data_IF_655908825071
#
_entry.id   IF_655908825071
#
_cell.length_a   1.000
_cell.length_b   1.000
_cell.length_c   1.000
_cell.angle_alpha   90.00
_cell.angle_beta   90.00
_cell.angle_gamma   90.00
#
_symmetry.space_group_name_H-M   'P 1'
#
loop_
_entity.id
_entity.type
_entity.pdbx_description
1 polymer ?
#
# COMPACT_ATOMS: atom_id res chain seq x y z
N UNK A 1 -33.48 6.65 56.10
CA UNK A 1 -33.53 7.25 55.25
C UNK A 1 -33.70 6.13 54.06
N UNK A 2 -34.37 6.43 52.90
CA UNK A 2 -34.76 5.53 51.38
C UNK A 2 -33.47 5.77 50.73
N UNK A 3 -33.58 4.29 50.03
CA UNK A 3 -32.16 4.36 49.32
C UNK A 3 -32.17 5.37 48.10
N UNK A 4 -31.11 5.59 47.40
CA UNK A 4 -30.73 7.09 46.26
C UNK A 4 -31.70 6.15 45.07
N UNK A 5 -31.84 4.91 45.02
CA UNK A 5 -33.70 5.02 44.13
C UNK A 5 -34.36 4.96 44.19
N UNK A 6 -35.27 4.92 45.39
CA UNK A 6 -36.46 5.57 45.89
C UNK A 6 -36.90 6.67 45.34
N UNK A 7 -35.58 7.36 46.26
CA UNK A 7 -35.32 9.05 46.12
C UNK A 7 -35.71 9.49 45.13
N UNK A 8 -34.78 9.12 43.46
CA UNK A 8 -35.06 9.32 42.20
C UNK A 8 -36.76 8.97 41.83
N UNK A 9 -37.03 7.52 42.24
CA UNK A 9 -38.84 7.61 42.01
C UNK A 9 -39.59 8.01 42.96
N UNK A 10 -39.50 9.17 43.61
CA UNK A 10 -40.45 9.84 44.64
C UNK A 10 -41.04 11.18 43.17
N UNK A 11 -42.51 11.24 43.39
CA UNK A 11 -43.41 12.04 42.86
C UNK A 11 -43.15 13.09 42.33
N UNK A 12 -42.25 14.04 43.04
CA UNK A 12 -41.56 15.45 43.07
C UNK A 12 -40.33 15.27 41.97
N UNK A 13 -39.73 14.08 42.27
CA UNK A 13 -38.55 13.77 41.14
C UNK A 13 -38.91 13.47 39.82
N UNK A 14 -40.05 12.80 39.52
CA UNK A 14 -41.02 12.07 38.37
C UNK A 14 -41.66 13.39 37.72
N UNK A 15 -41.89 14.53 38.82
CA UNK A 15 -42.67 16.22 38.39
C UNK A 15 -41.27 16.74 37.89
N UNK A 16 -40.37 16.85 38.60
CA UNK A 16 -39.45 17.71 38.50
C UNK A 16 -38.96 17.33 37.00
N UNK A 17 -38.69 16.23 36.70
CA UNK A 17 -38.28 15.21 35.32
C UNK A 17 -38.94 15.77 34.37
N UNK A 18 -40.14 15.53 34.08
CA UNK A 18 -41.05 16.40 33.28
C UNK A 18 -41.51 17.61 33.22
N UNK A 19 -41.20 18.17 33.85
CA UNK A 19 -40.90 20.03 34.06
C UNK A 19 -39.86 20.07 33.50
N UNK A 20 -38.58 19.32 33.40
CA UNK A 20 -37.49 20.37 32.85
C UNK A 20 -37.66 19.24 31.22
N UNK A 21 -38.26 18.48 30.88
CA UNK A 21 -38.52 18.09 29.38
C UNK A 21 -37.93 17.01 29.72
N UNK A 22 -37.33 16.39 30.36
CA UNK A 22 -36.68 14.85 30.69
C UNK A 22 -37.78 13.97 31.36
N UNK A 23 -38.76 13.62 30.14
CA UNK A 23 -39.53 12.45 29.84
C UNK A 23 -39.21 11.30 30.38
N UNK A 24 -39.36 10.91 31.61
CA UNK A 24 -38.77 9.55 31.92
C UNK A 24 -39.71 8.23 31.52
N UNK A 25 -39.39 7.17 31.67
CA UNK A 25 -38.93 6.06 30.74
C UNK A 25 -38.69 6.34 29.55
N UNK A 26 -39.38 7.34 28.73
CA UNK A 26 -39.44 7.48 27.35
C UNK A 26 -38.44 7.84 26.75
N UNK A 27 -37.34 8.73 27.70
CA UNK A 27 -35.72 8.68 26.97
C UNK A 27 -35.34 7.82 27.33
N UNK A 28 -35.43 7.03 27.92
CA UNK A 28 -34.89 5.80 27.80
C UNK A 28 -34.78 4.99 26.79
N UNK A 29 -36.11 4.81 26.20
CA UNK A 29 -36.58 4.46 24.75
C UNK A 29 -35.77 5.42 23.38
N UNK A 30 -35.73 6.47 23.87
CA UNK A 30 -35.06 6.92 22.88
C UNK A 30 -33.64 7.22 22.95
N UNK A 31 -32.74 6.81 24.12
CA UNK A 31 -31.47 7.05 24.57
C UNK A 31 -31.05 5.05 24.44
N UNK A 32 -32.50 4.64 23.83
CA UNK A 32 -31.35 2.88 23.20
C UNK A 32 -31.46 3.37 21.58
N UNK A 33 -30.18 2.51 20.97
CA UNK A 33 -30.25 2.67 19.99
C UNK A 33 -31.12 1.68 19.02
N UNK A 34 -31.56 1.99 18.04
CA UNK A 34 -32.49 1.02 17.41
C UNK A 34 -31.31 -0.38 16.99
N UNK A 35 -32.32 -1.43 16.65
CA UNK A 35 -31.09 -2.27 16.37
C UNK A 35 -30.89 -2.55 15.09
N UNK A 36 -31.70 -2.34 13.96
CA UNK A 36 -31.44 -1.78 12.68
C UNK A 36 -30.49 -0.55 12.18
N UNK A 37 -29.46 -0.51 12.10
CA UNK A 37 -28.87 0.82 11.60
C UNK A 37 -29.57 1.54 9.96
N UNK A 38 -30.50 0.96 9.74
CA UNK A 38 -31.06 1.19 8.57
C UNK A 38 -32.36 1.99 8.44
N UNK A 39 -32.79 1.89 10.12
CA UNK A 39 -34.24 2.85 10.53
C UNK A 39 -33.80 3.95 10.94
N UNK A 40 -32.61 4.59 10.54
CA UNK A 40 -32.02 5.95 10.83
C UNK A 40 -31.65 6.22 9.93
N UNK A 41 -32.55 7.90 9.06
CA UNK A 41 -32.19 8.19 8.20
C UNK A 41 -31.71 10.30 8.50
N UNK A 42 -31.41 10.29 9.38
CA UNK A 42 -30.46 11.49 9.96
C UNK A 42 -29.07 11.07 9.88
N UNK A 43 -27.97 11.99 9.45
CA UNK A 43 -26.68 11.58 9.45
C UNK A 43 -26.40 11.80 11.15
N UNK A 44 -27.08 12.87 12.17
CA UNK A 44 -26.71 13.60 13.31
C UNK A 44 -26.94 12.35 14.33
N UNK A 45 -28.22 11.45 13.78
CA UNK A 45 -28.45 10.58 14.82
C UNK A 45 -27.69 9.49 14.75
N UNK A 46 -27.07 8.84 13.58
CA UNK A 46 -26.71 7.69 13.12
C UNK A 46 -24.76 7.98 13.89
N UNK A 47 -24.29 9.21 13.66
CA UNK A 47 -23.32 9.70 14.43
C UNK A 47 -23.36 9.73 16.04
N UNK A 48 -24.78 10.23 16.24
CA UNK A 48 -24.51 9.66 17.85
C UNK A 48 -24.21 8.11 18.21
N UNK A 49 -25.35 7.57 17.49
CA UNK A 49 -25.35 5.80 18.19
C UNK A 49 -23.98 5.54 17.49
N UNK A 50 -23.34 5.46 16.56
CA UNK A 50 -21.92 5.18 16.52
C UNK A 50 -20.94 5.41 17.80
N UNK A 51 -21.18 7.28 17.93
CA UNK A 51 -20.03 7.24 19.70
C UNK A 51 -20.52 6.81 20.94
N UNK A 52 -22.06 6.52 20.64
CA UNK A 52 -22.71 5.05 21.52
C UNK A 52 -21.58 4.42 21.87
N UNK A 53 -21.93 3.48 20.29
CA UNK A 53 -21.39 1.83 20.58
C UNK A 53 -20.10 1.95 20.67
N UNK A 54 -19.13 3.28 20.34
CA UNK A 54 -17.73 3.27 20.35
C UNK A 54 -17.29 3.32 22.11
N UNK A 55 -18.38 4.18 22.76
CA UNK A 55 -17.91 4.12 24.32
C UNK A 55 -18.24 3.13 25.13
N UNK A 56 -19.47 1.83 24.30
CA UNK A 56 -19.45 0.71 25.19
C UNK A 56 -18.33 -0.36 24.27
N UNK A 57 -17.78 -0.23 23.18
CA UNK A 57 -16.37 -0.75 23.02
C UNK A 57 -15.23 -0.74 24.20
N UNK A 58 -14.61 0.96 24.43
CA UNK A 58 -14.08 1.52 25.31
C UNK A 58 -14.29 0.40 26.85
N UNK A 59 -15.68 0.64 27.47
CA UNK A 59 -16.24 -0.09 28.75
C UNK A 59 -15.83 -1.49 28.47
N UNK A 60 -16.16 -2.29 27.41
CA UNK A 60 -15.58 -3.88 27.25
C UNK A 60 -14.73 -4.15 27.23
N UNK A 61 -13.41 -3.08 26.22
CA UNK A 61 -11.99 -3.56 25.88
C UNK A 61 -11.58 -3.33 27.61
N UNK A 62 -11.89 -1.94 28.57
CA UNK A 62 -11.22 -2.25 29.91
C UNK A 62 -11.79 -3.18 30.97
N UNK A 63 -12.66 -4.02 30.50
CA UNK A 63 -12.96 -5.21 31.31
C UNK A 63 -12.47 -6.26 30.86
N UNK A 64 -12.41 -6.45 29.86
CA UNK A 64 -11.46 -8.14 29.21
C UNK A 64 -10.01 -7.70 29.82
N UNK A 65 -9.44 -6.32 30.13
CA UNK A 65 -8.21 -6.36 30.12
C UNK A 65 -7.80 -6.46 31.93
N UNK A 66 -8.96 -6.80 32.59
CA UNK A 66 -8.78 -7.63 33.59
C UNK A 66 -8.50 -9.01 33.40
N UNK A 67 -7.59 -9.44 33.32
CA UNK A 67 -7.03 -10.89 33.20
C UNK A 67 -7.88 -11.63 34.78
N UNK A 68 -8.21 -11.23 35.90
CA UNK A 68 -8.71 -12.22 37.26
C UNK A 68 -10.37 -12.31 36.90
N UNK A 69 -10.55 -11.91 35.47
CA UNK A 69 -12.13 -12.83 35.31
C UNK A 69 -11.84 -13.50 34.45
N UNK A 70 -12.29 -14.72 34.74
CA UNK A 70 -12.15 -16.15 34.46
C UNK A 70 -12.11 -16.27 33.05
N UNK A 71 -10.85 -17.26 32.25
CA UNK A 71 -11.16 -17.77 30.74
C UNK A 71 -12.63 -17.32 30.15
N UNK A 72 -13.34 -18.04 30.75
CA UNK A 72 -14.96 -18.73 29.80
C UNK A 72 -15.29 -16.89 29.61
N UNK A 73 -15.73 -16.22 31.10
CA UNK A 73 -15.45 -14.64 30.93
C UNK A 73 -14.98 -13.99 30.12
N UNK A 74 -14.12 -13.84 29.86
CA UNK A 74 -13.24 -13.32 28.85
C UNK A 74 -13.48 -13.58 27.26
N UNK A 75 -13.89 -14.96 26.76
CA UNK A 75 -14.65 -15.54 25.58
C UNK A 75 -15.97 -14.41 25.39
N UNK A 76 -16.72 -14.87 26.30
CA UNK A 76 -17.95 -14.15 26.42
C UNK A 76 -17.93 -12.31 26.09
N UNK A 77 -16.54 -11.89 27.39
CA UNK A 77 -16.83 -10.30 26.70
C UNK A 77 -15.73 -10.38 24.96
N UNK A 78 -15.03 -10.87 25.17
CA UNK A 78 -14.37 -10.78 23.27
C UNK A 78 -15.60 -10.61 22.34
N UNK A 79 -16.77 -12.09 22.06
CA UNK A 79 -17.39 -12.12 21.22
C UNK A 79 -18.34 -11.24 21.82
N UNK A 80 -18.83 -10.30 22.96
CA UNK A 80 -19.57 -9.37 22.90
C UNK A 80 -19.13 -7.81 22.24
N UNK A 81 -17.18 -7.60 22.30
CA UNK A 81 -16.80 -6.97 21.71
C UNK A 81 -16.88 -6.92 19.81
N UNK A 82 -16.42 -7.98 19.51
CA UNK A 82 -16.98 -8.22 18.24
C UNK A 82 -18.04 -8.09 17.61
N UNK A 83 -19.29 -8.37 18.42
CA UNK A 83 -20.76 -7.83 17.77
C UNK A 83 -20.70 -6.29 17.99
N UNK A 84 -19.87 -5.48 19.14
CA UNK A 84 -19.92 -4.10 19.03
C UNK A 84 -19.87 -3.37 17.73
N UNK A 85 -18.27 -4.51 17.40
CA UNK A 85 -17.62 -3.99 16.73
C UNK A 85 -18.41 -4.23 14.76
N UNK A 86 -18.92 -5.35 14.62
CA UNK A 86 -19.61 -4.95 13.48
C UNK A 86 -21.22 -4.12 13.26
N UNK A 87 -21.65 -3.73 14.91
CA UNK A 87 -22.40 -2.71 14.76
C UNK A 87 -22.14 -1.27 14.32
N UNK A 88 -20.75 -1.43 15.27
CA UNK A 88 -20.31 -0.14 14.71
C UNK A 88 -19.97 0.23 12.85
N UNK A 89 -19.45 -0.89 12.77
CA UNK A 89 -19.45 -0.81 11.17
C UNK A 89 -20.12 -0.89 10.11
N UNK A 90 -21.75 -1.53 10.78
CA UNK A 90 -22.59 -1.39 10.16
C UNK A 90 -23.52 0.43 10.33
N UNK A 91 -23.20 1.05 11.50
CA UNK A 91 -23.55 2.61 11.64
C UNK A 91 -22.33 3.41 10.82
N UNK A 92 -21.17 2.94 10.67
CA UNK A 92 -20.08 3.84 9.52
C UNK A 92 -20.81 3.76 8.32
N UNK A 93 -21.08 2.46 7.73
CA UNK A 93 -21.59 2.32 6.63
C UNK A 93 -23.09 3.24 6.26
N UNK A 94 -23.45 2.89 7.32
CA UNK A 94 -24.86 4.17 7.10
C UNK A 94 -24.81 5.68 7.36
N UNK A 95 -23.53 5.58 7.87
CA UNK A 95 -23.25 7.48 7.74
C UNK A 95 -22.89 7.71 6.53
N UNK A 96 -22.51 6.91 5.83
CA UNK A 96 -21.58 7.43 4.56
C UNK A 96 -22.35 7.12 3.44
N UNK A 97 -23.38 5.95 3.75
CA UNK A 97 -24.97 6.10 2.75
C UNK A 97 -25.80 7.99 2.98
N UNK A 98 -25.98 7.94 4.32
CA UNK A 98 -27.07 8.94 3.97
C UNK A 98 -25.91 10.98 3.72
N UNK A 99 -24.38 10.54 3.11
CA UNK A 99 -23.93 11.49 2.57
C UNK A 99 -23.12 12.21 3.63
N UNK A 100 -22.55 11.29 5.12
CA UNK A 100 -21.91 11.46 5.89
C UNK A 100 -20.26 11.22 5.75
N UNK A 101 -19.49 11.83 6.62
CA UNK A 101 -18.16 11.92 6.50
C UNK A 101 -17.63 9.85 6.36
N UNK A 102 -16.45 9.55 5.84
CA UNK A 102 -16.15 8.36 5.67
C UNK A 102 -15.35 8.17 6.56
N UNK A 103 -16.52 6.96 8.24
CA UNK A 103 -15.45 6.75 9.08
C UNK A 103 -14.44 5.57 8.59
N UNK A 104 -14.44 4.54 8.05
CA UNK A 104 -13.83 3.66 7.73
C UNK A 104 -12.88 3.39 7.24
N UNK A 105 -12.67 4.94 6.71
CA UNK A 105 -10.75 5.00 6.62
C UNK A 105 -10.17 5.77 7.38
N UNK A 106 -10.71 5.79 8.78
CA UNK A 106 -10.36 6.13 10.22
C UNK A 106 -9.11 5.33 10.44
N UNK A 107 -7.75 5.39 11.43
CA UNK A 107 -7.07 4.80 12.06
C UNK A 107 -7.62 3.27 12.27
N UNK A 108 -6.54 2.17 11.84
CA UNK A 108 -7.12 1.10 12.25
C UNK A 108 -7.32 0.47 14.23
N UNK A 109 -7.87 0.08 14.21
CA UNK A 109 -8.50 -0.23 15.92
C UNK A 109 -6.74 -0.64 16.37
N UNK A 110 -6.62 -0.09 17.60
CA UNK A 110 -5.37 -0.03 17.88
C UNK A 110 -5.86 -0.24 19.53
N UNK A 111 -4.59 -1.41 20.13
CA UNK A 111 -5.13 -1.56 21.45
C UNK A 111 -4.46 -0.21 22.60
N UNK A 112 -4.84 -0.23 23.85
CA UNK A 112 -3.96 0.44 25.04
C UNK A 112 -2.19 0.67 24.63
N UNK A 113 -1.82 -0.65 24.54
CA UNK A 113 -0.36 -1.08 24.04
C UNK A 113 0.24 -0.09 22.92
N UNK A 114 -0.66 0.40 22.14
CA UNK A 114 -0.63 0.87 20.78
C UNK A 114 -0.22 -0.33 19.48
N UNK A 115 -0.18 -1.46 20.20
CA UNK A 115 -0.51 -2.44 19.05
C UNK A 115 -2.05 -2.55 18.16
N UNK A 116 -1.55 -2.52 17.00
CA UNK A 116 -2.79 -2.64 15.78
C UNK A 116 -3.43 -4.43 16.59
N UNK A 117 -4.77 -4.25 16.47
CA UNK A 117 -5.29 -5.65 17.10
C UNK A 117 -5.51 -6.54 15.94
N UNK A 118 -4.59 -7.15 15.68
CA UNK A 118 -4.41 -8.57 14.71
C UNK A 118 -5.43 -9.89 15.40
N UNK A 119 -6.65 -9.81 14.01
CA UNK A 119 -7.51 -10.70 14.28
C UNK A 119 -7.35 -12.22 12.91
N UNK A 120 -7.61 -12.44 13.33
CA UNK A 120 -7.48 -14.01 12.18
C UNK A 120 -9.51 -14.28 11.96
N UNK A 121 -9.37 -14.27 10.70
CA UNK A 121 -10.42 -14.47 9.33
C UNK A 121 -11.72 -13.23 10.09
N UNK A 122 -11.33 -12.31 10.58
CA UNK A 122 -12.19 -10.84 10.88
C UNK A 122 -12.44 -11.26 11.89
N UNK A 123 -12.61 -11.82 13.16
CA UNK A 123 -12.34 -12.00 14.34
C UNK A 123 -11.33 -11.43 15.13
N UNK A 124 -11.24 -10.32 16.06
CA UNK A 124 -10.32 -9.61 16.86
C UNK A 124 -10.35 -10.40 18.43
N UNK A 125 -9.35 -10.44 18.91
CA UNK A 125 -8.78 -10.39 20.43
C UNK A 125 -8.48 -9.50 21.02
N UNK A 126 -9.13 -8.77 21.98
CA UNK A 126 -8.39 -7.85 22.89
C UNK A 126 -7.53 -8.16 24.54
N UNK A 127 -6.72 -7.33 24.56
CA UNK A 127 -6.37 -7.65 25.80
C UNK A 127 -6.04 -8.82 26.26
N UNK A 128 -6.56 -9.13 27.32
CA UNK A 128 -6.41 -10.77 28.09
C UNK A 128 -7.10 -11.79 26.90
N UNK A 129 -7.73 -11.66 26.31
CA UNK A 129 -8.37 -12.43 25.39
C UNK A 129 -7.07 -12.98 24.49
N UNK A 130 -6.34 -12.31 23.96
CA UNK A 130 -4.85 -12.78 23.63
C UNK A 130 -4.26 -13.88 24.01
N UNK A 131 -3.98 -13.79 25.49
CA UNK A 131 -3.63 -14.48 26.24
C UNK A 131 -4.27 -16.48 26.78
N UNK A 132 -5.51 -16.51 26.14
CA UNK A 132 -5.93 -17.25 26.13
C UNK A 132 -5.05 -19.01 24.92
N UNK A 133 -5.31 -19.94 26.19
CA UNK A 133 -4.92 -21.17 25.40
C UNK A 133 -5.88 -21.09 24.03
N UNK A 134 -4.75 -21.54 22.89
CA UNK A 134 -5.00 -22.07 21.64
C UNK A 134 -5.18 -20.40 21.36
N UNK A 135 -5.76 -19.53 21.40
CA UNK A 135 -6.21 -18.31 20.65
C UNK A 135 -4.36 -17.68 20.46
N UNK A 136 -3.84 -17.78 21.78
CA UNK A 136 -1.89 -17.52 21.55
C UNK A 136 -1.26 -17.81 20.73
N UNK A 137 -1.41 -19.07 20.43
CA UNK A 137 -0.70 -20.03 19.11
C UNK A 137 -1.35 -19.64 18.00
N UNK A 138 -2.57 -19.60 17.14
CA UNK A 138 -2.78 -19.10 16.31
C UNK A 138 -2.45 -17.72 15.84
N UNK A 139 -2.35 -16.77 16.90
CA UNK A 139 -2.15 -15.17 16.54
C UNK A 139 -0.28 -15.13 16.55
N UNK A 140 0.40 -16.16 16.73
CA UNK A 140 1.48 -16.55 16.98
C UNK A 140 2.03 -16.76 15.23
N UNK A 141 1.15 -18.10 14.87
CA UNK A 141 1.53 -18.61 13.56
C UNK A 141 0.90 -17.88 12.21
N UNK A 142 0.34 -17.25 12.60
CA UNK A 142 -0.03 -15.29 11.64
C UNK A 142 0.99 -15.05 12.13
N UNK A 143 1.41 -14.60 12.59
CA UNK A 143 2.42 -13.59 12.99
C UNK A 143 4.20 -13.98 11.93
N UNK A 144 4.27 -15.45 12.10
CA UNK A 144 5.23 -16.22 11.41
C UNK A 144 5.00 -16.05 10.01
N UNK A 145 3.62 -15.77 9.45
CA UNK A 145 3.37 -16.34 7.95
C UNK A 145 3.60 -14.94 7.50
N UNK A 146 2.75 -13.98 8.27
CA UNK A 146 3.19 -12.63 7.30
C UNK A 146 4.41 -11.94 7.85
N UNK A 147 5.61 -12.68 8.82
CA UNK A 147 6.46 -12.25 8.53
C UNK A 147 7.87 -12.79 7.64
N UNK A 148 7.05 -14.55 7.36
CA UNK A 148 7.50 -15.01 5.74
C UNK A 148 7.18 -14.26 4.77
N UNK A 149 5.62 -13.75 4.82
CA UNK A 149 5.39 -13.38 3.20
C UNK A 149 6.00 -11.87 3.29
N UNK A 150 5.85 -10.74 4.61
CA UNK A 150 6.81 -9.61 3.84
C UNK A 150 8.09 -10.08 3.61
N UNK A 151 8.85 -10.97 4.18
CA UNK A 151 10.23 -11.35 3.96
C UNK A 151 10.15 -11.83 2.09
N UNK A 152 9.12 -12.35 2.07
CA UNK A 152 9.21 -13.11 0.50
C UNK A 152 9.11 -12.10 -0.45
N UNK A 153 8.08 -10.81 -0.09
CA UNK A 153 7.58 -9.95 -0.59
C UNK A 153 9.08 -8.53 -1.48
N UNK A 154 9.61 -8.81 0.25
CA UNK A 154 10.76 -7.70 0.35
C UNK A 154 11.79 -8.76 -1.11
N UNK A 155 12.09 -10.15 -0.86
CA UNK A 155 13.34 -10.64 -1.77
C UNK A 155 12.58 -10.89 -3.21
N UNK A 156 11.65 -10.72 -3.76
CA UNK A 156 10.78 -10.26 -4.71
C UNK A 156 11.00 -9.27 -5.17
N UNK A 157 10.48 -8.01 -4.52
CA UNK A 157 10.74 -6.81 -5.16
C UNK A 157 12.19 -6.81 -5.33
N UNK A 158 13.58 -7.15 -4.70
CA UNK A 158 15.01 -7.36 -4.28
C UNK A 158 15.50 -7.81 -5.80
N UNK A 159 14.41 -8.77 -5.89
CA UNK A 159 15.07 -9.93 -7.29
C UNK A 159 14.60 -9.00 -8.70
N UNK A 160 13.48 -8.09 -8.16
CA UNK A 160 12.77 -7.41 -9.66
C UNK A 160 13.71 -6.13 -9.77
N UNK A 161 14.28 -5.90 -8.86
CA UNK A 161 14.91 -4.58 -8.59
C UNK A 161 16.53 -4.84 -8.52
N UNK A 162 17.03 -5.56 -9.83
CA UNK A 162 18.79 -5.86 -10.40
C UNK A 162 18.82 -4.29 -10.68
N UNK A 163 20.36 -4.49 -10.49
CA UNK A 163 20.84 -3.12 -10.85
C UNK A 163 20.95 -3.07 -12.77
N UNK A 164 20.76 -4.27 -13.15
CA UNK A 164 20.15 -4.88 -14.31
C UNK A 164 18.82 -4.31 -15.53
N UNK A 165 18.19 -4.73 -14.15
CA UNK A 165 16.55 -4.14 -14.24
C UNK A 165 16.58 -2.18 -14.57
N UNK A 166 17.37 -2.10 -13.51
CA UNK A 166 17.06 -0.72 -13.50
C UNK A 166 18.22 0.15 -14.38
N UNK A 167 19.12 -0.52 -15.19
CA UNK A 167 19.82 0.14 -16.28
C UNK A 167 21.49 0.68 -15.92
N UNK A 168 21.49 0.19 -14.72
CA UNK A 168 22.81 0.85 -13.91
C UNK A 168 24.16 0.44 -14.77
N UNK A 169 24.03 -0.30 -15.25
CA UNK A 169 25.83 -1.11 -15.83
C UNK A 169 25.59 -0.46 -17.75
N UNK A 170 25.08 0.33 -17.85
CA UNK A 170 24.26 0.94 -19.21
C UNK A 170 25.68 2.27 -19.10
N UNK A 171 25.14 2.68 -17.89
CA UNK A 171 26.09 3.88 -17.68
C UNK A 171 27.65 3.72 -17.03
N UNK A 172 27.67 2.96 -16.74
CA UNK A 172 28.68 2.22 -16.04
C UNK A 172 29.65 1.91 -17.63
N UNK A 173 29.16 0.91 -17.90
CA UNK A 173 29.95 0.34 -19.11
C UNK A 173 30.44 1.46 -20.39
N UNK A 174 29.47 2.32 -20.38
CA UNK A 174 29.97 3.78 -21.49
C UNK A 174 30.95 5.07 -20.61
N UNK A 175 30.85 4.97 -19.28
CA UNK A 175 31.91 6.02 -18.80
C UNK A 175 32.96 5.02 -18.46
N UNK A 176 33.26 3.69 -18.69
CA UNK A 176 34.58 3.11 -18.76
C UNK A 176 35.14 2.86 -20.28
N UNK A 177 34.22 2.92 -21.48
CA UNK A 177 34.48 3.09 -22.64
C UNK A 177 34.85 4.17 -23.17
N UNK A 178 34.23 5.69 -22.38
CA UNK A 178 34.55 7.11 -22.94
C UNK A 178 36.43 6.94 -22.25
N UNK A 179 36.54 6.30 -21.01
CA UNK A 179 37.58 6.25 -20.13
C UNK A 179 38.76 5.48 -20.77
N UNK A 180 38.55 4.78 -21.75
CA UNK A 180 39.53 4.00 -22.70
C UNK A 180 39.72 4.93 -24.54
N UNK A 181 38.50 5.47 -24.81
CA UNK A 181 38.56 6.20 -25.85
C UNK A 181 39.34 7.55 -25.27
N UNK A 182 39.54 8.19 -24.06
CA UNK A 182 40.27 8.90 -24.18
C UNK A 182 41.89 8.65 -23.81
N UNK A 183 42.32 7.36 -23.08
CA UNK A 183 43.52 6.90 -22.97
C UNK A 183 44.00 6.51 -24.40
N UNK A 184 43.52 5.87 -25.75
CA UNK A 184 43.30 5.01 -26.48
C UNK A 184 43.62 6.39 -27.70
N UNK A 185 43.25 7.86 -27.27
CA UNK A 185 43.50 8.86 -28.14
C UNK A 185 45.14 9.28 -27.87
N UNK A 186 45.93 8.86 -28.41
CA UNK A 186 47.53 9.46 -29.26
C UNK A 186 47.37 10.88 -28.85
N UNK A 187 48.23 11.03 -27.51
CA UNK A 187 48.64 12.75 -27.04
C UNK A 187 49.06 13.74 -28.12
N UNK A 188 49.73 12.76 -28.82
CA UNK A 188 50.26 13.85 -30.44
C UNK A 188 49.35 13.01 -31.59
N UNK A 189 48.26 14.12 -31.89
CA UNK A 189 47.77 14.12 -32.69
C UNK A 189 48.46 15.83 -33.10
N UNK A 190 48.73 15.29 -34.36
CA UNK A 190 49.13 16.37 -35.40
C UNK A 190 48.74 17.18 -35.19
N UNK A 191 49.22 18.64 -35.26
CA UNK A 191 48.16 19.93 -35.62
C UNK A 191 48.44 20.08 -37.07
N UNK A 192 47.03 20.70 -36.86
CA UNK A 192 46.80 21.10 -38.64
C UNK A 192 47.75 21.99 -39.46
N UNK A 193 48.53 22.55 -39.06
CA UNK A 193 49.56 22.98 -39.66
C UNK A 193 50.26 22.20 -40.07
N UNK A 194 50.81 20.91 -39.48
CA UNK A 194 52.26 19.41 -39.72
C UNK A 194 51.34 19.18 -40.61
N UNK A 195 50.04 18.59 -40.64
CA UNK A 195 49.14 18.12 -41.87
C UNK A 195 49.51 18.75 -43.04
N UNK A 196 48.97 20.23 -42.84
CA UNK A 196 49.14 20.77 -44.03
C UNK A 196 51.09 21.06 -44.75
N UNK A 197 51.84 20.98 -44.01
CA UNK A 197 53.00 20.53 -44.58
C UNK A 197 53.47 19.84 -45.56
N UNK A 198 52.86 18.60 -45.40
CA UNK A 198 52.72 17.39 -46.04
C UNK A 198 52.13 17.28 -47.35
N UNK A 199 51.21 18.27 -47.19
CA UNK A 199 50.03 18.18 -48.97
C UNK A 199 50.77 18.90 -49.87
N UNK A 200 51.86 20.08 -49.63
CA UNK A 200 52.89 20.24 -50.71
C UNK A 200 53.84 19.78 -51.11
N UNK A 201 54.16 18.65 -50.77
CA UNK A 201 54.89 17.73 -51.09
C UNK A 201 55.00 16.15 -51.84
N UNK A 202 53.03 16.24 -52.11
CA UNK A 202 52.86 15.25 -52.96
C UNK A 202 52.04 15.85 -53.92
N UNK A 203 52.65 16.30 -55.09
CA UNK A 203 52.69 16.64 -56.79
C UNK A 203 52.86 15.40 -57.19
N UNK A 204 51.80 13.91 -56.77
CA UNK A 204 52.18 13.44 -57.41
C UNK A 204 50.11 13.07 -58.19
N UNK A 205 50.22 13.74 -59.27
CA UNK A 205 48.56 13.51 -60.07
C UNK A 205 48.60 11.91 -60.29
N UNK A 206 48.55 11.24 -60.15
CA UNK A 206 47.71 10.01 -60.29
C UNK A 206 47.04 10.64 -61.62
N UNK A 207 47.44 10.07 -62.36
CA UNK A 207 46.36 10.32 -63.64
C UNK A 207 45.23 9.30 -63.62
N UNK A 208 43.84 10.15 -63.60
CA UNK A 208 42.69 9.75 -63.37
C UNK A 208 42.39 8.87 -64.57
N UNK A 209 42.13 7.72 -64.63
CA UNK A 209 41.58 7.05 -65.77
C UNK A 209 40.66 7.95 -66.97
N UNK A 210 40.55 8.59 -68.14
CA UNK A 210 39.72 8.87 -69.10
C UNK A 210 38.32 8.22 -69.07
N UNK A 211 37.34 8.87 -69.15
CA UNK A 211 36.22 8.23 -69.33
C UNK A 211 35.75 7.26 -69.90
N UNK A 212 36.38 7.27 -71.67
CA UNK A 212 36.79 5.86 -72.58
C UNK A 212 37.21 5.13 -71.70
N UNK A 213 38.14 4.42 -70.90
CA UNK A 213 38.72 3.66 -70.46
C UNK A 213 37.86 3.44 -69.05
N UNK A 214 37.50 3.94 -68.67
CA UNK A 214 36.43 3.65 -67.91
C UNK A 214 35.25 3.47 -68.03
N UNK A 215 34.57 3.30 -69.03
CA UNK A 215 33.38 3.32 -70.13
C UNK A 215 34.01 1.47 -70.31
N UNK A 216 34.85 1.41 -71.02
CA UNK A 216 35.38 0.15 -71.44
C UNK A 216 35.75 -0.75 -70.24
N UNK A 217 36.41 -0.48 -69.40
CA UNK A 217 37.06 -1.66 -68.10
C UNK A 217 34.93 -2.04 -67.79
N UNK A 218 33.98 -0.79 -67.30
CA UNK A 218 33.06 -1.19 -67.03
C UNK A 218 32.14 -2.43 -67.94
N UNK A 219 32.24 -2.18 -69.13
CA UNK A 219 31.68 -3.15 -69.77
C UNK A 219 32.69 -4.58 -70.29
N UNK A 220 33.67 -4.58 -69.62
CA UNK A 220 34.52 -5.89 -69.56
C UNK A 220 34.28 -6.33 -68.25
N UNK A 221 34.31 -5.94 -67.52
CA UNK A 221 33.62 -6.48 -66.02
C UNK A 221 32.14 -6.92 -66.07
N UNK A 222 31.26 -6.31 -66.99
CA UNK A 222 29.94 -6.58 -67.31
C UNK A 222 30.00 -7.95 -68.14
N UNK A 223 30.92 -8.09 -69.22
CA UNK A 223 30.91 -9.05 -70.11
C UNK A 223 31.16 -10.43 -69.50
N UNK A 224 32.52 -9.86 -68.04
CA UNK A 224 33.03 -11.28 -68.01
C UNK A 224 32.18 -11.92 -66.81
N UNK A 225 30.99 -11.22 -65.59
CA UNK A 225 30.22 -11.60 -65.09
C UNK A 225 29.04 -12.17 -65.92
N UNK A 226 28.53 -11.51 -67.06
CA UNK A 226 27.62 -12.28 -67.88
C UNK A 226 28.28 -13.71 -68.34
N UNK A 227 29.37 -13.91 -68.55
CA UNK A 227 29.39 -14.69 -68.83
C UNK A 227 30.13 -16.00 -68.06
N UNK A 228 30.63 -15.50 -66.59
CA UNK A 228 29.96 -16.38 -65.32
C UNK A 228 29.03 -16.94 -65.30
N UNK A 229 27.62 -15.95 -65.22
CA UNK A 229 26.08 -16.25 -64.72
C UNK A 229 26.06 -17.59 -66.13
N UNK A 230 26.21 -17.26 -67.40
CA UNK A 230 25.93 -18.23 -68.38
C UNK A 230 27.26 -19.35 -68.38
N UNK A 231 27.86 -19.70 -67.71
CA UNK A 231 28.96 -20.69 -67.43
C UNK A 231 28.84 -21.81 -66.18
N UNK A 232 27.38 -20.92 -65.16
CA UNK A 232 26.43 -21.09 -64.40
C UNK A 232 25.19 -22.27 -64.41
N UNK A 233 25.15 -21.73 -65.85
CA UNK A 233 23.86 -22.52 -66.22
C UNK A 233 24.26 -23.93 -67.49
#
# INVERSE_FOLDING_TARGET
MARNEEKAQSMLNRWLAYKRGDTGPVKDRETRRPFLASQCDNVASADKWRKQVLREISQAITRVQNGSIGEHRIRDMNDQINRLLEEKRQWEVRCKQLGGPDYARGPAVTDVDGKVVRGHGGYMYFGAARNLPGVRELLEKQASLHEQETRRDIHLMNLKCTPEYLGMYEDLTARLEAQAEREAWPADCPTIDDALANVVHTEQTSSLPSEEELHRLLLQSRKAHLLQQLAQT
#
